data_IF_500855453316
#
_entry.id   IF_500855453316
#
_cell.length_a   1.000
_cell.length_b   1.000
_cell.length_c   1.000
_cell.angle_alpha   90.00
_cell.angle_beta   90.00
_cell.angle_gamma   90.00
#
_symmetry.space_group_name_H-M   'P 1'
#
loop_
_entity.id
_entity.type
_entity.pdbx_description
1 polymer ?
#
# COMPACT_ATOMS: atom_id res chain seq x y z
N UNK A 1 -7.87 -17.04 -26.40
CA UNK A 1 -6.95 -16.84 -26.63
C UNK A 1 -6.92 -15.64 -27.81
N UNK A 2 -8.07 -16.19 -28.65
CA UNK A 2 -8.28 -16.04 -29.73
C UNK A 2 -8.75 -14.19 -29.96
N UNK A 3 -9.83 -13.75 -28.77
CA UNK A 3 -9.87 -12.59 -28.21
C UNK A 3 -8.97 -11.56 -27.80
N UNK A 4 -7.90 -12.42 -27.12
CA UNK A 4 -6.83 -11.23 -26.96
C UNK A 4 -5.76 -11.01 -27.76
N UNK A 5 -5.75 -12.60 -28.52
CA UNK A 5 -4.80 -11.47 -29.67
C UNK A 5 -4.96 -10.60 -30.33
N UNK A 6 -6.16 -10.36 -30.78
CA UNK A 6 -7.43 -8.91 -31.67
C UNK A 6 -7.04 -8.30 -30.77
N UNK A 7 -7.37 -8.24 -29.37
CA UNK A 7 -7.13 -6.94 -28.44
C UNK A 7 -5.82 -6.42 -28.56
N UNK A 8 -4.37 -7.41 -28.55
CA UNK A 8 -3.11 -7.00 -28.35
C UNK A 8 -2.86 -6.32 -30.32
N UNK A 9 -3.47 -6.50 -30.74
CA UNK A 9 -3.29 -6.28 -32.70
C UNK A 9 -3.87 -4.80 -33.01
N UNK A 10 -5.01 -4.41 -31.75
CA UNK A 10 -6.18 -3.23 -31.48
C UNK A 10 -5.13 -2.70 -30.76
N UNK A 11 -4.41 -2.92 -30.00
CA UNK A 11 -4.01 -1.88 -28.96
C UNK A 11 -1.76 -1.61 -29.45
N UNK A 12 -1.43 -2.34 -30.69
CA UNK A 12 -0.57 -2.22 -31.46
C UNK A 12 0.28 -0.85 -31.16
N UNK A 13 -0.77 0.06 -31.25
CA UNK A 13 0.25 1.92 -31.40
C UNK A 13 -0.06 2.17 -29.65
N UNK A 14 -0.84 1.74 -28.93
CA UNK A 14 -0.49 2.35 -27.72
C UNK A 14 -0.24 1.29 -26.48
N UNK A 15 0.88 1.95 -26.04
CA UNK A 15 1.68 1.36 -25.07
C UNK A 15 1.06 0.63 -23.62
N UNK A 16 -0.12 1.97 -23.38
CA UNK A 16 -0.52 1.66 -21.88
C UNK A 16 -1.78 0.58 -22.04
N UNK A 17 -2.39 1.02 -23.02
CA UNK A 17 -3.71 -0.24 -23.50
C UNK A 17 -3.21 -1.71 -23.54
N UNK A 18 -1.92 -1.88 -24.46
CA UNK A 18 -1.35 -3.04 -24.61
C UNK A 18 -0.91 -3.85 -23.17
N UNK A 19 0.05 -2.92 -22.11
CA UNK A 19 0.23 -3.63 -21.18
C UNK A 19 -0.76 -3.96 -20.82
N UNK A 20 -2.01 -3.22 -20.09
CA UNK A 20 -3.19 -3.54 -19.62
C UNK A 20 -4.22 -4.84 -20.40
N UNK A 21 -4.01 -4.99 -21.23
CA UNK A 21 -4.11 -6.37 -22.54
C UNK A 21 -3.25 -7.68 -21.99
N UNK A 22 -1.96 -7.37 -22.08
CA UNK A 22 -1.11 -8.01 -21.30
C UNK A 22 -1.38 -8.66 -19.97
N UNK A 23 -1.29 -7.51 -19.10
CA UNK A 23 -1.73 -7.96 -17.61
C UNK A 23 -2.79 -8.88 -17.59
N UNK A 24 -4.03 -8.47 -17.90
CA UNK A 24 -4.95 -9.60 -18.07
C UNK A 24 -4.93 -10.39 -18.59
N UNK A 25 -4.63 -10.71 -19.70
CA UNK A 25 -3.86 -11.94 -20.17
C UNK A 25 -3.46 -13.06 -19.51
N UNK A 26 -2.24 -12.85 -18.42
CA UNK A 26 -1.46 -13.05 -17.90
C UNK A 26 -2.77 -13.38 -16.42
N UNK A 27 -3.45 -12.73 -15.94
CA UNK A 27 -4.33 -12.92 -14.93
C UNK A 27 -5.49 -13.75 -15.26
N UNK A 28 -5.85 -14.20 -16.33
CA UNK A 28 -6.50 -15.07 -16.70
C UNK A 28 -5.88 -16.40 -16.94
N UNK A 29 -4.79 -16.49 -17.48
CA UNK A 29 -4.18 -17.88 -17.45
C UNK A 29 -3.27 -17.84 -16.17
N UNK A 30 -3.21 -17.54 -14.63
CA UNK A 30 -2.83 -17.91 -13.97
C UNK A 30 -4.31 -18.54 -12.96
N UNK A 31 -5.54 -17.85 -13.49
CA UNK A 31 -6.81 -18.06 -12.93
C UNK A 31 -6.94 -20.09 -13.43
N UNK A 32 -6.20 -19.86 -14.57
CA UNK A 32 -6.55 -21.03 -14.53
C UNK A 32 -5.81 -22.61 -13.67
N UNK A 33 -4.85 -22.02 -13.34
CA UNK A 33 -4.51 -22.80 -12.02
C UNK A 33 -3.43 -24.25 -12.92
N UNK A 34 -2.86 -24.10 -14.16
CA UNK A 34 -2.40 -25.41 -14.32
C UNK A 34 -1.04 -25.05 -14.35
N UNK A 35 0.23 -25.76 -13.72
CA UNK A 35 1.21 -25.65 -13.67
C UNK A 35 1.97 -24.62 -15.15
N UNK A 36 2.00 -25.15 -16.67
CA UNK A 36 1.86 -24.48 -17.45
C UNK A 36 1.41 -23.19 -17.96
N UNK A 37 0.31 -22.77 -17.71
CA UNK A 37 -0.15 -21.82 -17.50
C UNK A 37 0.13 -20.74 -16.91
N UNK A 38 0.18 -20.98 -15.26
CA UNK A 38 1.37 -19.72 -14.52
C UNK A 38 2.45 -19.64 -14.83
N UNK A 39 3.39 -20.70 -15.52
CA UNK A 39 4.31 -19.89 -15.91
C UNK A 39 4.67 -19.09 -17.10
N UNK A 40 3.39 -19.40 -17.74
CA UNK A 40 3.15 -18.45 -18.99
C UNK A 40 2.76 -17.16 -18.77
N UNK A 41 2.26 -17.12 -17.86
CA UNK A 41 1.50 -15.93 -17.36
C UNK A 41 2.48 -15.34 -16.61
N UNK A 42 3.51 -15.28 -15.85
CA UNK A 42 5.01 -14.83 -15.31
C UNK A 42 5.60 -14.80 -16.40
N UNK A 43 6.13 -15.51 -17.67
CA UNK A 43 6.77 -15.12 -18.79
C UNK A 43 6.11 -13.73 -19.39
N UNK A 44 4.91 -13.52 -19.21
CA UNK A 44 3.95 -12.34 -20.69
C UNK A 44 4.60 -11.46 -19.43
N UNK A 45 4.39 -11.63 -18.43
CA UNK A 45 4.38 -10.33 -17.23
C UNK A 45 6.20 -9.55 -17.10
N UNK A 46 7.37 -10.30 -17.19
CA UNK A 46 8.34 -10.63 -17.13
C UNK A 46 8.69 -9.49 -18.71
N UNK A 47 8.10 -10.25 -19.83
CA UNK A 47 8.19 -9.50 -21.18
C UNK A 47 8.15 -8.35 -21.06
N UNK A 48 6.72 -7.85 -20.77
CA UNK A 48 5.92 -6.43 -20.58
C UNK A 48 6.62 -5.99 -19.99
N UNK A 49 7.35 -6.05 -18.75
CA UNK A 49 8.32 -5.17 -17.87
C UNK A 49 9.63 -4.99 -18.28
N UNK A 50 9.94 -6.20 -19.38
CA UNK A 50 11.29 -5.98 -19.83
C UNK A 50 11.38 -4.82 -21.08
N UNK A 51 10.13 -4.60 -21.56
CA UNK A 51 9.50 -3.73 -23.01
C UNK A 51 9.18 -2.36 -22.59
N UNK A 52 8.62 -2.82 -21.33
CA UNK A 52 8.10 -1.53 -20.65
C UNK A 52 8.41 -1.34 -18.75
N UNK A 53 9.32 -0.83 -18.73
CA UNK A 53 9.92 -1.01 -17.00
C UNK A 53 9.06 -0.08 -16.21
N UNK A 54 7.96 0.67 -16.71
CA UNK A 54 7.19 1.53 -16.17
C UNK A 54 5.41 1.60 -15.98
N UNK A 55 5.42 -0.33 -16.42
CA UNK A 55 4.14 -0.66 -16.22
C UNK A 55 4.38 -1.10 -15.05
N UNK A 56 4.02 -0.30 -13.93
CA UNK A 56 3.40 -0.53 -12.77
C UNK A 56 2.15 -1.31 -12.38
N UNK A 57 1.54 -1.47 -13.31
CA UNK A 57 0.34 -2.83 -13.50
C UNK A 57 1.26 -4.12 -13.45
N UNK A 58 2.24 -4.60 -14.73
CA UNK A 58 2.78 -5.56 -14.80
C UNK A 58 3.64 -6.08 -13.50
N UNK A 59 4.18 -4.89 -13.12
CA UNK A 59 5.41 -5.33 -11.97
C UNK A 59 4.54 -5.61 -10.43
N UNK A 60 3.03 -4.93 -10.34
CA UNK A 60 2.51 -5.27 -9.12
C UNK A 60 1.95 -6.87 -9.24
N UNK A 61 1.00 -7.06 -10.61
CA UNK A 61 0.42 -8.50 -10.81
C UNK A 61 1.80 -9.37 -10.54
N UNK A 62 3.41 -9.00 -10.80
CA UNK A 62 4.35 -10.40 -10.84
C UNK A 62 4.37 -10.50 -9.33
N UNK A 63 4.66 -9.50 -8.81
CA UNK A 63 4.94 -9.63 -7.35
C UNK A 63 3.33 -10.13 -6.54
N UNK A 64 2.37 -10.11 -6.77
CA UNK A 64 1.08 -10.35 -6.28
C UNK A 64 1.56 -11.74 -6.26
N UNK A 65 1.49 -12.35 -7.66
CA UNK A 65 1.79 -13.61 -7.98
C UNK A 65 2.82 -14.05 -7.51
N UNK A 66 4.04 -13.52 -6.91
CA UNK A 66 5.24 -14.36 -6.45
C UNK A 66 4.71 -14.12 -4.73
N UNK A 67 3.89 -13.52 -4.05
CA UNK A 67 3.58 -13.60 -2.81
C UNK A 67 2.67 -14.75 -2.51
N UNK A 68 1.18 -14.94 -3.35
CA UNK A 68 0.51 -16.27 -3.59
C UNK A 68 1.67 -17.71 -3.64
N UNK A 69 2.72 -17.36 -3.98
CA UNK A 69 3.69 -18.65 -4.38
C UNK A 69 4.35 -18.69 -3.81
N UNK A 70 4.40 -17.92 -2.61
CA UNK A 70 5.36 -18.16 -1.81
C UNK A 70 7.28 -17.81 -2.27
N UNK A 71 7.14 -17.57 -3.36
CA UNK A 71 8.06 -17.44 -4.17
C UNK A 71 8.97 -15.73 -3.98
N UNK A 72 9.80 -15.82 -3.12
CA UNK A 72 10.56 -14.65 -2.65
C UNK A 72 11.37 -14.19 -3.31
N UNK A 73 11.86 -15.03 -4.50
CA UNK A 73 12.90 -14.35 -5.51
C UNK A 73 12.32 -13.72 -6.36
N UNK A 74 11.11 -14.23 -6.60
CA UNK A 74 9.88 -13.41 -7.62
C UNK A 74 9.42 -12.12 -7.15
N UNK A 75 9.30 -12.29 -6.05
CA UNK A 75 8.97 -10.51 -5.39
C UNK A 75 9.84 -9.94 -5.38
N UNK A 76 11.44 -10.52 -4.86
CA UNK A 76 12.33 -9.39 -4.92
C UNK A 76 12.51 -8.58 -6.28
N UNK A 77 12.48 -9.55 -7.48
CA UNK A 77 13.02 -9.53 -8.53
C UNK A 77 11.97 -8.58 -9.15
N UNK A 78 10.63 -8.66 -8.91
CA UNK A 78 9.25 -7.43 -9.14
C UNK A 78 9.42 -6.20 -8.80
N UNK A 79 9.86 -6.35 -7.56
CA UNK A 79 10.04 -5.14 -6.67
C UNK A 79 10.87 -4.18 -6.99
N UNK A 80 12.29 -4.86 -6.81
CA UNK A 80 13.77 -4.40 -7.47
C UNK A 80 13.22 -3.00 -8.82
N UNK A 81 12.15 -3.90 -10.10
CA UNK A 81 11.90 -2.96 -10.89
C UNK A 81 11.49 -1.76 -10.22
N UNK A 82 10.31 -2.03 -9.46
CA UNK A 82 9.85 -0.83 -9.15
C UNK A 82 11.08 -0.10 -8.30
N UNK A 83 11.55 -0.34 -7.59
CA UNK A 83 12.86 0.25 -6.64
C UNK A 83 13.87 1.07 -7.43
N UNK A 84 13.97 0.97 -9.17
CA UNK A 84 14.31 1.45 -9.73
C UNK A 84 13.81 2.36 -10.19
N UNK A 85 12.71 2.70 -10.32
CA UNK A 85 12.36 3.93 -10.93
C UNK A 85 12.00 5.40 -9.55
N UNK A 86 12.73 6.45 -9.81
CA UNK A 86 12.55 7.59 -8.92
C UNK A 86 11.01 7.73 -7.95
N UNK A 87 10.78 7.73 -7.13
CA UNK A 87 9.99 7.81 -6.02
C UNK A 87 8.23 8.76 -6.54
N UNK A 88 9.18 9.43 -6.93
CA UNK A 88 8.27 11.17 -8.21
C UNK A 88 7.79 10.28 -9.25
N UNK A 89 8.42 9.31 -9.87
CA UNK A 89 7.74 8.82 -11.49
C UNK A 89 6.82 7.71 -10.55
N UNK A 90 6.91 6.95 -9.77
CA UNK A 90 6.19 5.77 -9.08
C UNK A 90 4.93 6.39 -8.83
N UNK A 91 4.80 7.74 -8.09
CA UNK A 91 3.66 8.37 -7.64
C UNK A 91 2.87 9.25 -8.71
N UNK A 92 3.32 9.71 -9.70
CA UNK A 92 2.52 10.02 -11.36
C UNK A 92 2.16 8.77 -11.51
N UNK A 93 2.93 8.06 -11.67
CA UNK A 93 2.28 6.34 -12.36
C UNK A 93 1.20 5.72 -11.60
N UNK A 94 1.35 5.37 -10.53
CA UNK A 94 0.84 5.10 -9.66
C UNK A 94 -0.53 5.96 -8.82
N UNK A 95 -1.64 7.28 -9.18
CA UNK A 95 -2.15 7.90 -8.21
C UNK A 95 -2.95 6.94 -6.83
N UNK A 96 -2.94 5.99 -6.56
CA UNK A 96 -3.43 5.25 -5.96
C UNK A 96 -2.63 4.52 -4.66
N UNK A 97 -1.39 4.72 -4.75
CA UNK A 97 -0.16 5.00 -4.17
C UNK A 97 0.07 3.27 -3.71
N UNK A 98 -0.70 1.86 -4.33
CA UNK A 98 -0.75 1.09 -4.16
C UNK A 98 0.31 0.28 -4.26
N UNK A 99 1.77 1.14 -4.88
CA UNK A 99 3.07 0.64 -5.05
C UNK A 99 3.82 0.58 -3.83
N UNK A 100 3.29 2.16 -3.20
CA UNK A 100 4.16 2.35 -1.79
C UNK A 100 3.35 1.42 -0.91
N UNK A 101 2.03 0.96 -0.60
CA UNK A 101 1.36 0.15 0.36
C UNK A 101 2.04 -1.27 -0.12
N UNK A 102 2.19 -1.93 -0.81
CA UNK A 102 2.33 -3.02 -1.70
C UNK A 102 4.20 -3.14 -0.67
N UNK A 103 5.16 -2.25 -1.31
CA UNK A 103 6.01 -2.33 -0.71
C UNK A 103 6.85 -2.50 0.86
N UNK A 104 5.36 -1.62 1.73
CA UNK A 104 5.31 -1.49 3.22
C UNK A 104 4.92 -2.95 3.43
N UNK A 105 3.88 -3.31 2.67
CA UNK A 105 3.45 -5.02 3.45
C UNK A 105 4.61 -5.84 3.03
N UNK A 106 5.29 -5.55 1.72
CA UNK A 106 6.35 -6.78 1.87
C UNK A 106 7.29 -6.54 2.66
N UNK A 107 7.98 -5.37 3.12
CA UNK A 107 9.22 -5.66 4.27
C UNK A 107 8.02 -6.08 5.85
N UNK A 108 7.16 -5.50 5.54
CA UNK A 108 5.95 -5.87 7.12
C UNK A 108 5.78 -8.34 7.14
N UNK A 109 5.66 -8.45 6.16
CA UNK A 109 5.46 -9.95 5.60
C UNK A 109 7.09 -10.25 6.33
N UNK A 110 7.81 -9.50 5.61
CA UNK A 110 9.39 -10.26 6.02
C UNK A 110 10.13 -9.84 7.60
N UNK A 111 9.47 -9.30 8.32
CA UNK A 111 9.60 -8.80 9.38
C UNK A 111 9.85 -7.22 9.57
N UNK A 112 10.56 -6.99 8.77
CA UNK A 112 11.52 -5.95 8.38
C UNK A 112 10.90 -4.43 8.84
N UNK A 113 10.40 -4.03 10.28
CA UNK A 113 9.71 -3.06 10.33
C UNK A 113 9.89 -1.80 9.93
N UNK A 114 12.01 -1.79 9.82
CA UNK A 114 12.73 -0.64 9.04
C UNK A 114 12.59 0.47 8.20
N UNK A 115 12.73 -0.93 7.70
CA UNK A 115 12.51 -1.08 6.06
C UNK A 115 10.75 -0.05 5.73
N UNK A 116 9.60 -0.83 6.08
CA UNK A 116 8.87 -0.38 6.08
C UNK A 116 8.58 0.90 6.92
N UNK A 117 8.92 1.25 7.74
CA UNK A 117 8.41 2.71 8.20
C UNK A 117 9.75 3.59 7.35
N UNK A 118 10.60 3.46 6.96
CA UNK A 118 11.32 4.27 6.21
C UNK A 118 10.47 4.05 4.45
N UNK A 119 10.26 3.31 3.81
CA UNK A 119 9.34 3.58 2.78
C UNK A 119 8.34 4.52 3.07
N UNK A 120 7.37 4.02 4.00
CA UNK A 120 6.62 5.16 4.50
C UNK A 120 6.92 6.40 4.15
N UNK A 121 7.72 7.06 5.08
CA UNK A 121 8.18 8.12 5.90
C UNK A 121 8.82 8.71 4.23
N UNK A 122 9.74 8.27 3.38
CA UNK A 122 10.01 8.04 2.01
C UNK A 122 8.81 9.17 1.19
N UNK A 123 7.74 8.27 1.07
CA UNK A 123 6.49 8.17 0.29
C UNK A 123 5.92 9.84 1.06
N UNK A 124 5.41 9.79 2.35
CA UNK A 124 5.25 10.96 3.22
C UNK A 124 6.10 12.37 3.16
N UNK A 125 7.61 11.97 2.55
CA UNK A 125 8.13 13.02 2.37
C UNK A 125 7.97 13.92 0.93
N UNK A 126 7.51 13.03 0.14
CA UNK A 126 7.07 13.07 -1.06
C UNK A 126 5.52 14.42 -1.07
N UNK A 127 4.99 13.56 -0.10
CA UNK A 127 3.43 14.21 -0.20
C UNK A 127 2.81 14.51 0.95
N UNK A 128 3.48 15.84 1.53
CA UNK A 128 3.16 15.99 2.97
C UNK A 128 2.25 16.40 3.15
N UNK A 129 0.91 16.81 2.93
CA UNK A 129 -0.25 16.86 2.77
C UNK A 129 -1.01 15.22 2.54
N UNK A 130 -0.87 14.20 2.11
CA UNK A 130 -1.64 12.92 2.30
C UNK A 130 -1.53 12.64 3.51
N UNK A 131 -2.77 12.91 4.11
CA UNK A 131 -3.33 12.26 5.65
C UNK A 131 -3.27 10.81 5.39
N UNK A 132 -3.52 10.00 4.55
CA UNK A 132 -3.56 8.60 4.37
C UNK A 132 -1.87 8.60 4.77
N UNK A 133 -0.66 8.58 4.10
CA UNK A 133 0.64 7.95 4.62
C UNK A 133 1.23 8.50 5.83
N UNK A 134 0.16 9.99 6.29
CA UNK A 134 0.57 9.74 7.90
C UNK A 134 0.07 9.18 8.97
N UNK A 135 -0.78 8.84 8.44
CA UNK A 135 -1.66 7.46 8.99
C UNK A 135 -0.95 6.05 9.19
N UNK A 136 -0.37 6.28 8.12
CA UNK A 136 0.62 4.49 7.85
C UNK A 136 1.70 5.03 8.12
N UNK A 137 2.36 5.67 8.57
CA UNK A 137 3.59 6.12 9.39
C UNK A 137 3.55 5.80 10.82
N UNK A 138 2.50 6.85 11.09
CA UNK A 138 2.04 6.68 12.52
C UNK A 138 1.62 5.35 13.13
N UNK A 139 0.76 4.78 12.05
CA UNK A 139 0.70 3.34 12.38
C UNK A 139 1.68 2.22 12.60
N UNK A 140 2.42 2.39 11.84
CA UNK A 140 3.96 1.55 11.81
C UNK A 140 4.60 1.58 12.89
N UNK A 141 5.08 3.26 13.35
CA UNK A 141 5.38 3.68 14.47
C UNK A 141 4.78 3.25 15.92
N UNK A 142 3.59 2.94 15.86
CA UNK A 142 2.86 2.30 16.94
C UNK A 142 3.01 0.83 17.17
N UNK A 143 2.87 0.66 16.06
CA UNK A 143 3.49 -0.97 15.51
C UNK A 143 4.88 -1.58 16.35
N UNK A 144 5.82 -0.19 16.25
CA UNK A 144 7.16 -0.49 16.33
C UNK A 144 7.44 -0.27 18.19
N UNK A 145 6.32 0.73 18.45
CA UNK A 145 6.75 1.40 20.37
C UNK A 145 6.95 2.60 19.77
N UNK A 146 7.01 3.57 19.34
CA UNK A 146 7.54 4.71 19.18
C UNK A 146 6.51 5.50 19.13
N UNK A 147 6.00 5.51 20.29
CA UNK A 147 4.27 6.51 20.46
C UNK A 147 4.98 8.03 20.19
N UNK A 148 5.96 8.28 20.59
CA UNK A 148 6.02 9.69 21.07
C UNK A 148 6.29 10.20 19.43
N UNK A 149 7.02 9.66 18.59
CA UNK A 149 7.04 9.64 17.11
C UNK A 149 6.07 9.95 16.14
N UNK A 150 4.84 8.32 16.71
CA UNK A 150 3.12 8.46 16.38
C UNK A 150 2.63 10.02 16.56
N UNK A 151 2.93 10.01 17.84
CA UNK A 151 2.55 11.33 18.35
C UNK A 151 2.44 12.91 17.11
N UNK A 152 4.01 12.83 17.24
CA UNK A 152 4.33 14.04 16.55
C UNK A 152 3.96 14.05 14.99
N UNK A 153 4.31 13.03 14.48
CA UNK A 153 3.48 12.85 12.83
C UNK A 153 1.89 12.67 12.98
N UNK A 154 1.51 12.71 13.70
CA UNK A 154 -0.05 12.95 14.04
C UNK A 154 -0.65 14.54 14.37
N UNK A 155 0.49 15.24 15.22
CA UNK A 155 0.23 16.52 15.79
C UNK A 155 0.59 17.32 14.98
N UNK A 156 1.40 16.88 13.83
CA UNK A 156 1.29 18.17 12.63
C UNK A 156 0.36 18.41 11.82
N UNK A 157 -1.01 18.10 12.28
CA UNK A 157 -2.33 17.86 11.36
C UNK A 157 -3.02 19.10 12.20
N UNK A 158 -2.62 20.10 11.04
CA UNK A 158 -3.79 21.56 11.25
C UNK A 158 -5.09 20.84 10.90
N UNK A 159 -5.86 21.40 11.91
CA UNK A 159 -7.45 20.90 12.07
C UNK A 159 -8.24 20.93 10.48
N UNK A 160 -7.88 19.87 9.70
CA UNK A 160 -8.33 19.40 8.19
C UNK A 160 -9.97 19.67 8.23
N UNK A 161 -10.50 20.36 7.52
CA UNK A 161 -11.92 20.69 7.76
C UNK A 161 -12.54 19.35 6.91
N UNK A 162 -11.83 18.56 6.75
CA UNK A 162 -12.66 16.45 6.05
C UNK A 162 -12.79 15.75 7.66
N UNK A 163 -14.12 15.74 7.77
CA UNK A 163 -14.63 14.41 8.84
C UNK A 163 -14.00 13.45 8.84
N UNK A 164 -13.91 13.10 7.52
CA UNK A 164 -13.46 11.66 6.93
C UNK A 164 -12.45 10.91 7.17
N UNK A 165 -11.20 11.73 7.26
CA UNK A 165 -10.21 11.95 7.64
C UNK A 165 -9.74 12.16 8.97
N UNK A 166 -10.41 12.94 9.60
CA UNK A 166 -10.50 13.48 10.93
C UNK A 166 -10.49 12.00 11.96
N UNK A 167 -12.10 11.67 11.24
CA UNK A 167 -12.55 10.58 12.07
C UNK A 167 -11.62 9.11 12.05
N UNK A 168 -10.19 9.76 11.37
CA UNK A 168 -8.84 8.16 10.79
C UNK A 168 -8.27 8.20 11.55
N UNK A 169 -7.87 9.51 11.87
CA UNK A 169 -6.62 9.64 12.80
C UNK A 169 -6.78 9.80 13.99
N UNK A 170 -8.10 10.53 14.68
CA UNK A 170 -8.52 10.18 16.43
C UNK A 170 -8.05 9.17 16.94
N UNK A 171 -8.43 8.11 16.48
CA UNK A 171 -8.23 6.57 17.47
C UNK A 171 -6.59 6.54 17.27
N UNK A 172 -5.68 6.91 16.25
CA UNK A 172 -4.26 6.74 16.35
C UNK A 172 -3.62 7.46 17.24
N UNK A 173 -3.92 8.72 17.07
CA UNK A 173 -3.59 10.10 18.21
C UNK A 173 -4.18 9.46 19.66
N UNK A 174 -5.17 8.87 20.09
CA UNK A 174 -5.28 8.49 21.06
C UNK A 174 -4.98 7.33 21.95
N UNK A 175 -4.15 5.85 20.99
CA UNK A 175 -3.37 5.15 21.12
C UNK A 175 -2.00 5.79 21.16
N UNK A 176 -1.60 6.79 20.19
CA UNK A 176 -0.26 7.37 21.00
C UNK A 176 0.16 8.37 21.92
N UNK A 177 -0.68 8.97 22.25
CA UNK A 177 -1.10 9.60 24.00
C UNK A 177 -2.18 9.15 24.50
N UNK A 178 -2.32 8.07 25.56
CA UNK A 178 -3.19 7.74 25.83
C UNK A 178 -4.03 8.36 27.08
N UNK A 179 -2.28 8.94 28.11
CA UNK A 179 -2.89 10.19 29.17
C UNK A 179 -3.25 11.28 29.38
N UNK A 180 -3.70 11.73 28.20
CA UNK A 180 -4.40 13.14 27.28
C UNK A 180 -5.32 12.82 26.80
N UNK A 181 -6.10 11.22 25.82
CA UNK A 181 -6.68 11.71 24.90
C UNK A 181 -7.93 10.88 24.64
N UNK A 182 -8.68 10.87 25.82
CA UNK A 182 -10.37 10.43 26.32
C UNK A 182 -11.12 11.13 25.40
N UNK A 183 -10.97 12.29 25.67
CA UNK A 183 -11.81 13.12 24.20
C UNK A 183 -11.43 12.67 23.13
N UNK A 184 -10.33 12.47 22.68
CA UNK A 184 -9.98 12.28 21.28
C UNK A 184 -10.77 11.13 20.69
N UNK A 185 -10.35 9.81 21.78
CA UNK A 185 -11.67 8.43 21.60
C UNK A 185 -12.62 8.41 21.55
N UNK A 186 -13.37 9.52 22.78
CA UNK A 186 -14.77 9.73 22.69
C UNK A 186 -15.23 10.22 21.14
N UNK A 187 -14.79 11.12 20.86
CA UNK A 187 -14.59 11.87 19.16
C UNK A 187 -15.15 10.54 18.40
N UNK A 188 -13.73 9.91 17.94
CA UNK A 188 -13.48 9.06 17.34
C UNK A 188 -14.77 8.07 17.72
N UNK A 189 -15.46 8.11 18.31
CA UNK A 189 -16.54 7.30 18.63
C UNK A 189 -17.84 7.90 17.85
N UNK A 190 -17.83 9.02 18.31
CA UNK A 190 -19.27 9.90 18.03
C UNK A 190 -19.12 9.89 16.61
N UNK A 191 -18.01 10.02 15.71
CA UNK A 191 -17.61 10.21 14.44
C UNK A 191 -17.85 8.45 13.77
N UNK A 192 -18.08 7.83 14.26
CA UNK A 192 -17.80 6.32 13.77
C UNK A 192 -18.35 5.59 15.01
N UNK A 193 -19.58 5.66 15.33
CA UNK A 193 -19.99 3.71 16.27
C UNK A 193 -19.99 2.64 15.84
N UNK A 194 -19.52 2.64 14.84
CA UNK A 194 -19.89 1.23 13.74
C UNK A 194 -18.32 0.87 13.98
N UNK A 195 -17.28 1.57 13.85
CA UNK A 195 -15.98 1.00 14.29
C UNK A 195 -15.58 0.19 15.41
N UNK A 196 -15.39 -1.06 15.23
CA UNK A 196 -14.83 -1.39 16.88
C UNK A 196 -13.66 -0.93 17.15
N UNK A 197 -12.77 -0.86 16.36
CA UNK A 197 -11.55 -0.24 16.70
C UNK A 197 -11.97 1.00 17.86
N UNK A 198 -12.96 2.22 17.38
CA UNK A 198 -13.02 2.99 18.28
C UNK A 198 -12.91 2.76 20.00
N UNK A 199 -13.89 1.62 20.06
CA UNK A 199 -14.21 1.54 21.21
C UNK A 199 -13.06 0.82 22.45
N UNK A 200 -12.34 -0.24 21.13
CA UNK A 200 -11.09 -0.47 22.08
C UNK A 200 -9.92 0.43 22.34
N UNK A 201 -10.30 1.62 21.79
CA UNK A 201 -9.06 2.57 21.82
C UNK A 201 -9.66 3.47 23.06
N UNK A 202 -10.91 3.81 23.07
CA UNK A 202 -11.63 4.24 24.88
C UNK A 202 -11.03 3.17 25.58
N UNK A 203 -11.36 1.98 26.18
CA UNK A 203 -10.96 0.92 26.33
C UNK A 203 -9.75 1.06 27.27
N UNK A 204 -8.76 1.33 26.12
CA UNK A 204 -7.23 1.04 26.14
C UNK A 204 -6.90 2.42 27.11
N UNK A 205 -7.09 3.45 26.45
CA UNK A 205 -7.15 5.30 26.92
C UNK A 205 -7.52 4.87 28.58
N UNK A 206 -8.61 4.24 28.79
CA UNK A 206 -9.24 4.60 29.96
C UNK A 206 -8.64 3.23 30.84
N UNK A 207 -7.84 2.22 30.29
CA UNK A 207 -6.88 1.66 31.31
C UNK A 207 -5.91 2.18 31.22
N UNK A 208 -5.54 2.78 31.09
CA UNK A 208 -3.57 3.72 31.33
C UNK A 208 -4.00 4.61 32.36
N UNK A 209 -4.94 5.09 32.03
CA UNK A 209 -5.38 7.03 32.76
C UNK A 209 -6.16 6.37 34.39
N UNK A 210 -6.18 4.99 34.88
CA UNK A 210 -6.76 4.67 35.74
C UNK A 210 -5.56 4.01 37.06
#
# INVERSE_FOLDING_TARGET
MTAFQAALDSAADDRILRGQVTVLLAQTMWAISTPEFRESAKGLLLECITSDPENLMAINTLAGMGILTEDDGLVDAALSEILSLPIEQRHELDPRRDVTYLLVQHYLGLGDFDRAIKTAQKALHVEPSSVHLRREVASLLLRRGDRDAAWAILGSVAPNQNIAEEKSSLALSALAQPGHSQRSAQKAIMLDPGQLRNWQTLAYVRAQCA
#
